data_IF_053842491965
#
_entry.id   IF_053842491965
#
_cell.length_a   1.000
_cell.length_b   1.000
_cell.length_c   1.000
_cell.angle_alpha   90.00
_cell.angle_beta   90.00
_cell.angle_gamma   90.00
#
_symmetry.space_group_name_H-M   'P 1'
#
loop_
_entity.id
_entity.type
_entity.pdbx_description
1 polymer ?
#
# COMPACT_ATOMS: atom_id res chain seq x y z
N UNK A 1 5.87 48.94 -17.95
CA UNK A 1 4.79 48.28 -19.04
C UNK A 1 5.45 47.16 -20.15
N UNK A 2 6.21 46.67 -19.62
CA UNK A 2 6.39 44.99 -19.41
C UNK A 2 5.18 43.89 -20.42
N UNK A 3 5.06 43.58 -21.25
CA UNK A 3 4.86 42.27 -21.71
C UNK A 3 5.39 41.13 -23.08
N UNK A 4 5.08 40.37 -22.72
CA UNK A 4 5.72 39.07 -23.34
C UNK A 4 5.36 39.04 -24.66
N UNK A 5 6.48 38.41 -25.75
CA UNK A 5 6.10 37.51 -26.41
C UNK A 5 7.39 36.56 -27.11
N UNK A 6 7.67 35.22 -26.63
CA UNK A 6 7.83 33.96 -27.23
C UNK A 6 9.50 34.05 -28.27
N UNK A 7 10.26 33.78 -27.47
CA UNK A 7 11.31 33.26 -27.65
C UNK A 7 11.18 31.11 -27.93
N UNK A 8 10.56 31.38 -29.16
CA UNK A 8 10.18 29.82 -29.44
C UNK A 8 11.87 30.18 -30.49
N UNK A 9 12.65 29.05 -30.07
CA UNK A 9 13.68 28.50 -31.06
C UNK A 9 14.17 27.05 -30.19
N UNK A 10 13.50 25.87 -30.74
CA UNK A 10 14.22 25.17 -32.15
C UNK A 10 14.74 23.65 -31.39
N UNK A 11 13.83 22.94 -31.95
CA UNK A 11 14.08 21.13 -31.47
C UNK A 11 15.29 21.19 -32.81
N UNK A 12 16.19 21.03 -32.01
CA UNK A 12 17.62 19.54 -33.13
C UNK A 12 17.14 18.21 -32.14
N UNK A 13 17.17 17.35 -33.52
CA UNK A 13 16.87 15.97 -33.08
C UNK A 13 18.40 15.23 -32.84
N UNK A 14 17.93 13.75 -32.45
CA UNK A 14 18.72 12.83 -33.33
C UNK A 14 19.23 12.19 -32.34
N UNK A 15 19.73 10.95 -31.28
CA UNK A 15 20.40 10.32 -30.80
C UNK A 15 19.62 9.33 -29.73
N UNK A 16 19.30 8.34 -29.59
CA UNK A 16 18.49 6.89 -28.85
C UNK A 16 18.43 7.43 -27.35
N UNK A 17 16.94 7.07 -27.63
CA UNK A 17 16.34 6.38 -26.62
C UNK A 17 17.05 6.82 -25.52
N UNK A 18 17.17 7.67 -24.38
CA UNK A 18 16.36 7.64 -22.57
C UNK A 18 15.33 8.23 -22.15
N UNK A 19 14.22 7.61 -22.18
CA UNK A 19 13.02 7.75 -21.66
C UNK A 19 13.59 9.10 -20.26
N UNK A 20 13.67 10.58 -20.34
CA UNK A 20 13.38 11.24 -19.10
C UNK A 20 13.02 10.20 -17.81
N UNK A 21 13.99 10.10 -16.54
CA UNK A 21 13.76 9.83 -15.79
C UNK A 21 13.67 10.82 -14.80
N UNK A 22 12.57 11.83 -14.47
CA UNK A 22 12.18 12.83 -14.20
C UNK A 22 12.21 12.25 -12.64
N UNK A 23 13.43 12.73 -12.11
CA UNK A 23 13.64 14.08 -11.15
C UNK A 23 13.40 13.58 -9.27
N UNK A 24 14.10 13.27 -8.67
CA UNK A 24 13.73 13.08 -7.42
C UNK A 24 14.15 12.43 -6.45
N UNK A 25 15.78 12.27 -6.01
CA UNK A 25 16.27 11.43 -5.05
C UNK A 25 16.02 11.78 -3.78
N UNK A 26 14.65 11.65 -3.36
CA UNK A 26 14.00 11.67 -1.57
C UNK A 26 13.88 9.48 -1.55
N UNK A 27 13.66 9.04 -2.88
CA UNK A 27 13.32 7.51 -2.84
C UNK A 27 14.12 6.40 -1.61
N UNK A 28 14.65 6.80 -0.88
CA UNK A 28 15.29 5.78 0.02
C UNK A 28 15.01 5.78 1.45
N UNK A 29 14.17 6.28 1.88
CA UNK A 29 14.47 6.23 3.43
C UNK A 29 13.05 6.14 4.00
N UNK A 30 11.32 6.58 3.46
CA UNK A 30 10.37 5.88 3.84
C UNK A 30 9.52 5.49 2.91
N UNK A 31 10.37 4.80 1.87
CA UNK A 31 9.23 3.50 1.12
C UNK A 31 8.81 2.37 1.77
N UNK A 32 7.62 1.98 2.15
CA UNK A 32 7.10 0.93 2.71
C UNK A 32 7.59 -0.53 1.70
N UNK A 33 8.78 -1.68 2.41
CA UNK A 33 9.24 -2.98 1.55
C UNK A 33 8.31 -3.59 0.70
N UNK A 34 6.75 -3.03 0.96
CA UNK A 34 5.70 -3.97 0.36
C UNK A 34 5.74 -3.39 -1.09
N UNK A 35 6.18 -2.46 -1.40
CA UNK A 35 5.78 -1.67 -3.38
C UNK A 35 6.70 -2.06 -4.19
N UNK A 36 7.92 -2.26 -3.31
CA UNK A 36 8.72 -2.68 -4.37
C UNK A 36 8.78 -4.34 -5.17
N UNK A 37 7.98 -5.28 -3.78
CA UNK A 37 7.64 -6.91 -4.77
C UNK A 37 6.69 -6.77 -5.58
N UNK A 38 5.35 -5.59 -5.29
CA UNK A 38 4.50 -6.10 -5.99
C UNK A 38 4.84 -5.64 -7.24
N UNK A 39 5.49 -4.31 -7.85
CA UNK A 39 5.71 -3.53 -8.90
C UNK A 39 6.94 -4.75 -9.80
N UNK A 40 7.62 -5.02 -8.88
CA UNK A 40 8.30 -6.47 -9.78
C UNK A 40 7.33 -7.56 -10.38
N UNK A 41 6.41 -8.02 -9.21
CA UNK A 41 5.63 -9.30 -9.98
C UNK A 41 4.88 -9.37 -10.88
N UNK A 42 4.28 -7.41 -11.29
CA UNK A 42 3.22 -6.89 -11.93
C UNK A 42 4.32 -7.37 -13.41
N UNK A 43 5.54 -6.49 -13.42
CA UNK A 43 6.78 -6.80 -14.62
C UNK A 43 7.15 -8.18 -15.08
N UNK A 44 6.95 -8.75 -13.75
CA UNK A 44 7.42 -11.17 -14.35
C UNK A 44 5.88 -11.40 -15.03
N UNK A 45 4.35 -10.35 -15.22
CA UNK A 45 3.54 -10.58 -15.60
C UNK A 45 2.33 -11.48 -14.28
N UNK A 46 2.72 -11.62 -13.21
CA UNK A 46 1.62 -11.90 -11.96
C UNK A 46 0.61 -10.89 -12.34
N UNK A 47 -0.58 -11.72 -11.86
CA UNK A 47 -1.77 -10.65 -10.98
C UNK A 47 -1.60 -10.49 -10.23
N UNK A 48 -1.50 -9.50 -9.36
CA UNK A 48 -0.98 -9.25 -8.09
C UNK A 48 -2.63 -9.06 -7.04
N UNK A 49 -2.72 -9.23 -6.10
CA UNK A 49 -3.51 -8.93 -5.13
C UNK A 49 -2.44 -8.77 -3.83
N UNK A 50 -3.12 -7.52 -3.29
CA UNK A 50 -2.49 -7.36 -1.97
C UNK A 50 -3.45 -7.26 -1.19
N UNK A 51 -3.20 -7.49 0.43
CA UNK A 51 -3.91 -7.34 1.65
C UNK A 51 -3.73 -6.06 2.59
N UNK A 52 -4.45 -5.18 2.55
CA UNK A 52 -4.43 -3.47 2.64
C UNK A 52 -4.56 -3.53 4.56
N UNK A 53 -6.00 -4.31 4.86
CA UNK A 53 -5.85 -4.56 6.19
C UNK A 53 -4.44 -5.46 6.97
N UNK A 54 -3.74 -5.96 6.37
CA UNK A 54 -2.49 -6.73 6.97
C UNK A 54 -1.19 -5.65 6.55
N UNK A 55 -1.27 -4.46 5.80
CA UNK A 55 -0.12 -3.75 5.81
C UNK A 55 -0.44 -2.35 6.26
N UNK A 56 0.77 -1.98 7.59
CA UNK A 56 0.97 -0.70 7.74
C UNK A 56 2.30 -0.01 7.27
N UNK A 57 1.77 1.41 7.68
CA UNK A 57 3.02 2.38 7.15
C UNK A 57 3.29 3.22 8.29
N UNK A 58 4.16 4.38 8.65
CA UNK A 58 4.91 5.06 9.50
C UNK A 58 3.49 6.28 9.74
N UNK A 59 2.56 6.53 8.57
CA UNK A 59 1.89 7.74 8.93
C UNK A 59 0.60 7.17 7.95
N UNK A 60 -0.86 7.08 8.09
CA UNK A 60 -1.77 7.11 7.16
C UNK A 60 -2.06 7.70 5.82
N UNK A 61 -1.46 8.85 6.08
CA UNK A 61 -0.95 9.72 4.37
C UNK A 61 0.02 8.82 3.89
N UNK A 62 0.70 8.16 4.55
CA UNK A 62 1.82 7.63 3.65
C UNK A 62 1.34 6.17 2.99
N UNK A 63 0.50 5.12 3.90
CA UNK A 63 -0.59 4.31 3.78
C UNK A 63 -1.11 4.61 1.45
N UNK A 64 -2.47 5.87 1.92
CA UNK A 64 -2.94 6.08 1.69
C UNK A 64 -2.31 6.36 -0.26
N UNK A 65 -1.29 7.04 0.23
CA UNK A 65 -0.42 6.78 -1.05
C UNK A 65 -0.02 5.84 -1.75
N UNK A 66 0.46 4.93 -0.94
CA UNK A 66 1.03 3.71 -1.59
C UNK A 66 0.14 2.47 -1.95
N UNK A 67 -1.32 2.51 -1.13
CA UNK A 67 -2.49 2.28 -1.75
C UNK A 67 -2.72 2.40 -3.17
N UNK A 68 -2.91 3.67 -3.16
CA UNK A 68 -3.33 4.37 -4.77
C UNK A 68 -2.19 4.38 -6.17
N UNK A 69 -0.86 4.24 -5.38
CA UNK A 69 0.00 4.01 -6.32
C UNK A 69 -0.04 2.47 -6.85
N UNK A 70 -0.27 1.70 -6.30
CA UNK A 70 -0.30 0.16 -6.41
C UNK A 70 -1.96 0.14 -7.32
N UNK A 71 -2.57 0.35 -6.83
CA UNK A 71 -3.99 0.30 -7.46
C UNK A 71 -3.94 1.12 -8.90
N UNK A 72 -2.85 2.04 -9.29
CA UNK A 72 -2.55 2.61 -10.24
C UNK A 72 -1.53 1.51 -11.21
N UNK A 73 -0.89 0.87 -11.01
CA UNK A 73 0.18 -0.05 -11.38
C UNK A 73 -1.00 -1.17 -11.68
N UNK A 74 -2.33 -1.66 -11.29
CA UNK A 74 -2.79 -2.84 -11.69
C UNK A 74 -3.13 -3.48 -10.42
N UNK A 75 -2.30 -3.27 -9.50
CA UNK A 75 -2.05 -4.68 -8.30
C UNK A 75 -4.01 -3.88 -7.59
N UNK A 76 -4.34 -5.52 -7.45
CA UNK A 76 -5.68 -5.10 -6.95
C UNK A 76 -5.83 -5.16 -5.61
N UNK A 77 -6.31 -4.21 -4.80
CA UNK A 77 -6.18 -4.20 -3.41
C UNK A 77 -7.34 -4.79 -2.86
N UNK A 78 -6.90 -5.54 -1.77
CA UNK A 78 -8.20 -6.92 -1.38
C UNK A 78 -7.94 -6.95 0.63
N UNK A 79 -8.96 -7.26 1.05
CA UNK A 79 -8.84 -7.38 2.57
C UNK A 79 -8.75 -8.73 2.85
N UNK A 80 -8.25 -8.79 3.99
CA UNK A 80 -8.21 -10.61 4.31
C UNK A 80 -9.42 -11.36 4.80
N UNK A 81 -10.30 -10.41 4.74
CA UNK A 81 -11.57 -11.17 4.73
C UNK A 81 -11.98 -11.66 3.16
N UNK A 82 -11.56 -10.80 2.39
CA UNK A 82 -11.85 -10.88 0.99
C UNK A 82 -11.35 -12.01 0.08
N UNK A 83 -10.14 -12.03 0.35
CA UNK A 83 -8.93 -13.05 -0.17
C UNK A 83 -9.41 -14.37 0.46
N UNK A 84 -9.76 -14.82 1.88
CA UNK A 84 -10.24 -15.69 2.70
C UNK A 84 -11.57 -16.34 2.19
N UNK A 85 -12.89 -15.33 1.77
CA UNK A 85 -13.72 -15.57 0.99
C UNK A 85 -13.66 -16.12 -0.84
N UNK A 86 -12.69 -15.49 -1.55
CA UNK A 86 -12.32 -15.86 -2.82
C UNK A 86 -11.23 -17.30 -2.48
N UNK A 87 -10.82 -17.71 -1.66
CA UNK A 87 -10.05 -19.15 -1.46
C UNK A 87 -11.33 -20.24 -1.19
N UNK A 88 -12.20 -19.47 -0.29
CA UNK A 88 -13.20 -20.89 0.55
C UNK A 88 -14.33 -20.95 -1.19
N UNK A 89 -14.96 -19.77 -1.98
CA UNK A 89 -15.66 -20.21 -2.74
C UNK A 89 -17.61 -20.28 -2.22
N UNK A 90 -17.23 -21.40 -1.17
CA UNK A 90 -18.93 -21.74 -0.64
C UNK A 90 -18.48 -21.75 0.53
N UNK A 91 -19.39 -21.49 1.51
CA UNK A 91 -19.76 -21.07 2.85
C UNK A 91 -20.50 -22.91 3.50
N UNK A 92 -20.38 -23.57 3.14
CA UNK A 92 -21.30 -24.80 3.06
C UNK A 92 -19.93 -26.15 3.01
N UNK A 93 -18.77 -25.32 2.46
CA UNK A 93 -17.57 -26.24 2.65
C UNK A 93 -17.19 -26.81 3.91
N UNK A 94 -16.82 -27.60 4.96
CA UNK A 94 -16.30 -28.04 5.80
C UNK A 94 -15.20 -26.75 6.68
N UNK A 95 -14.76 -26.63 5.75
CA UNK A 95 -13.44 -25.42 5.61
C UNK A 95 -14.02 -24.59 6.18
N UNK A 96 -15.23 -23.99 6.14
CA UNK A 96 -15.58 -22.59 6.84
C UNK A 96 -15.94 -22.49 7.97
N UNK A 97 -16.35 -23.80 8.25
CA UNK A 97 -17.04 -23.86 10.11
C UNK A 97 -14.98 -24.02 10.71
N UNK A 98 -13.69 -24.23 10.14
CA UNK A 98 -12.43 -24.58 10.96
C UNK A 98 -11.84 -22.70 10.89
N UNK A 99 -12.76 -21.78 9.58
CA UNK A 99 -12.25 -20.31 9.67
C UNK A 99 -13.49 -19.83 10.93
N UNK A 100 -14.81 -20.22 10.78
CA UNK A 100 -16.31 -19.80 11.85
C UNK A 100 -14.93 -19.78 13.14
N UNK A 101 -14.16 -20.53 13.62
CA UNK A 101 -13.96 -21.12 14.89
C UNK A 101 -12.89 -19.67 15.34
N UNK A 102 -11.78 -19.14 14.27
CA UNK A 102 -11.13 -18.21 14.00
C UNK A 102 -11.30 -17.20 14.10
N UNK A 103 -12.52 -16.81 12.88
CA UNK A 103 -13.25 -15.14 12.89
C UNK A 103 -13.93 -14.78 13.92
N UNK A 104 -14.99 -15.91 14.53
CA UNK A 104 -15.64 -15.31 15.71
C UNK A 104 -14.86 -14.31 16.71
N UNK A 105 -14.18 -15.24 17.11
CA UNK A 105 -13.26 -14.15 18.65
C UNK A 105 -12.37 -13.43 17.81
N UNK A 106 -12.10 -13.27 16.83
CA UNK A 106 -11.18 -12.35 16.09
C UNK A 106 -12.21 -10.91 15.84
N UNK A 107 -13.19 -11.37 15.26
CA UNK A 107 -14.18 -10.15 15.39
C UNK A 107 -14.37 -9.22 16.82
N UNK A 108 -15.02 -10.48 17.69
CA UNK A 108 -15.18 -10.24 19.04
C UNK A 108 -13.58 -9.27 19.71
N UNK A 109 -12.79 -9.54 19.12
CA UNK A 109 -11.28 -8.39 20.38
C UNK A 109 -11.54 -7.28 19.65
N UNK A 110 -11.54 -7.75 17.90
CA UNK A 110 -11.31 -6.42 17.37
C UNK A 110 -12.69 -5.23 17.44
N UNK A 111 -14.05 -6.21 18.20
CA UNK A 111 -15.23 -5.35 18.25
C UNK A 111 -14.63 -4.47 19.60
N UNK A 112 -13.97 -4.84 20.45
CA UNK A 112 -13.86 -4.77 22.33
C UNK A 112 -12.20 -3.35 21.76
N UNK A 113 -11.55 -3.08 20.72
CA UNK A 113 -10.27 -2.40 20.45
C UNK A 113 -11.17 -1.37 19.76
N UNK A 114 -12.07 -1.38 18.92
CA UNK A 114 -12.76 -0.12 18.35
C UNK A 114 -13.35 0.26 19.77
N UNK A 115 -13.95 -0.01 20.78
CA UNK A 115 -14.89 0.39 21.96
C UNK A 115 -14.04 0.98 22.66
N UNK A 116 -12.69 0.51 23.23
CA UNK A 116 -11.86 1.10 23.78
C UNK A 116 -9.96 1.24 22.82
N UNK A 117 -9.96 2.13 22.41
CA UNK A 117 -8.26 1.84 21.94
C UNK A 117 -7.25 1.93 22.63
N UNK A 118 -6.86 0.44 22.83
CA UNK A 118 -5.52 0.44 23.74
C UNK A 118 -4.15 0.98 22.84
N UNK A 119 -3.67 1.93 23.30
CA UNK A 119 -2.16 2.02 22.75
C UNK A 119 -1.43 1.25 23.21
N UNK A 120 -0.89 0.25 22.35
CA UNK A 120 0.37 -0.72 23.00
C UNK A 120 1.72 0.54 22.96
N UNK A 121 2.21 0.77 23.67
CA UNK A 121 3.41 1.11 23.42
C UNK A 121 4.58 0.47 23.00
N UNK A 122 5.46 1.23 22.50
CA UNK A 122 6.82 0.81 21.66
C UNK A 122 7.36 0.00 22.91
N UNK A 123 8.01 -0.96 22.95
CA UNK A 123 8.50 -2.03 23.68
C UNK A 123 10.06 -1.41 23.05
N UNK A 124 10.68 -1.29 23.93
CA UNK A 124 12.35 -0.90 23.71
C UNK A 124 12.32 0.61 23.00
N UNK A 125 11.38 1.74 23.11
CA UNK A 125 11.87 2.87 22.67
C UNK A 125 11.92 3.79 23.54
N UNK A 126 12.60 4.42 24.32
CA UNK A 126 12.23 4.97 25.52
C UNK A 126 11.66 6.26 24.45
N UNK A 127 10.38 6.51 24.89
CA UNK A 127 9.81 7.69 24.79
C UNK A 127 9.93 8.78 25.68
N UNK A 128 10.72 9.99 25.18
CA UNK A 128 11.00 11.02 26.53
C UNK A 128 9.67 12.12 26.11
N UNK A 129 8.86 12.14 26.89
CA UNK A 129 7.84 13.15 27.47
C UNK A 129 8.47 14.41 27.43
N UNK A 130 8.48 15.41 26.24
CA UNK A 130 8.53 16.68 26.41
C UNK A 130 7.11 17.06 26.92
N UNK A 131 7.58 17.79 28.15
CA UNK A 131 6.97 18.73 28.98
C UNK A 131 7.07 19.80 28.88
#
# INVERSE_FOLDING_TARGET
MDDERLGRSQVCGGGEGHRPQATGDVWNLDFGLSDLPVVSALADGYEVAFIEDAVGDSSRQQHDTAVLRLAHTGAIPNTTVGMIAEWFLDWKLPVANEWRKVAVPYYDEIAALQRAPEYQTPHGFTVKKHT
#
